data_IF_417998914730
#
_entry.id   IF_417998914730
#
_cell.length_a   1.000
_cell.length_b   1.000
_cell.length_c   1.000
_cell.angle_alpha   90.00
_cell.angle_beta   90.00
_cell.angle_gamma   90.00
#
_symmetry.space_group_name_H-M   'P 1'
#
loop_
_entity.id
_entity.type
_entity.pdbx_description
1 polymer ?
#
# COMPACT_ATOMS: atom_id res chain seq x y z
N UNK A 1 -2.06 14.26 -45.58
CA UNK A 1 -2.82 14.28 -44.79
C UNK A 1 -2.99 12.82 -44.71
N UNK A 2 -3.22 11.82 -45.65
CA UNK A 2 -3.46 10.16 -45.62
C UNK A 2 -2.06 10.00 -44.19
N UNK A 3 -0.76 9.93 -45.09
CA UNK A 3 -0.05 9.84 -43.53
C UNK A 3 -0.13 10.14 -42.40
N UNK A 4 -0.42 11.26 -42.00
CA UNK A 4 -0.70 11.82 -40.76
C UNK A 4 -2.15 10.92 -40.05
N UNK A 5 -3.18 10.47 -40.81
CA UNK A 5 -4.13 9.74 -40.66
C UNK A 5 -3.70 8.04 -40.34
N UNK A 6 -2.86 7.78 -41.04
CA UNK A 6 -2.02 6.46 -40.64
C UNK A 6 -1.36 5.97 -39.60
N UNK A 7 -0.52 7.04 -39.45
CA UNK A 7 0.59 7.20 -37.99
C UNK A 7 -0.55 7.84 -36.90
N UNK A 8 -1.76 8.16 -36.86
CA UNK A 8 -2.50 8.20 -35.36
C UNK A 8 -3.40 6.85 -35.50
N UNK A 9 -3.55 6.26 -36.62
CA UNK A 9 -4.38 5.21 -36.29
C UNK A 9 -3.05 4.27 -35.75
N UNK A 10 -2.26 3.81 -36.25
CA UNK A 10 -1.00 3.19 -36.18
C UNK A 10 -0.67 3.56 -34.20
N UNK A 11 -0.89 4.46 -33.70
CA UNK A 11 -0.17 5.06 -32.55
C UNK A 11 -1.46 4.59 -31.33
N UNK A 12 -2.46 5.08 -31.91
CA UNK A 12 -3.79 4.66 -31.04
C UNK A 12 -3.90 3.20 -31.18
N UNK A 13 -3.47 1.80 -32.07
CA UNK A 13 -3.58 0.70 -31.54
C UNK A 13 -2.14 0.25 -31.41
N UNK A 14 -1.17 0.89 -31.08
CA UNK A 14 -0.11 0.47 -29.96
C UNK A 14 -0.59 0.30 -28.71
N UNK A 15 -0.13 -1.42 -28.30
CA UNK A 15 -0.23 -1.34 -27.04
C UNK A 15 0.13 -0.36 -25.92
N UNK A 16 -0.75 0.20 -25.02
CA UNK A 16 0.09 1.15 -24.32
C UNK A 16 1.18 0.44 -23.32
N UNK A 17 2.32 1.12 -23.25
CA UNK A 17 3.41 0.60 -22.64
C UNK A 17 3.07 0.59 -20.89
N UNK A 18 3.37 -0.23 -20.54
CA UNK A 18 3.27 -0.49 -18.71
C UNK A 18 4.50 0.53 -18.22
N UNK A 19 3.90 1.32 -17.38
CA UNK A 19 4.57 2.45 -16.20
C UNK A 19 4.73 1.77 -15.34
N UNK A 20 6.08 1.20 -15.00
CA UNK A 20 6.09 0.44 -13.30
C UNK A 20 6.48 1.59 -12.21
N UNK A 21 6.43 2.96 -12.70
CA UNK A 21 6.29 4.07 -11.30
C UNK A 21 4.88 3.86 -10.82
N UNK A 22 5.70 3.38 -9.22
CA UNK A 22 4.38 3.40 -8.03
C UNK A 22 3.53 4.75 -8.19
N UNK A 23 2.34 5.02 -8.29
CA UNK A 23 1.80 5.90 -7.88
C UNK A 23 0.43 5.84 -6.70
N UNK A 24 -0.01 4.93 -6.90
CA UNK A 24 -0.71 4.83 -5.63
C UNK A 24 -2.08 5.37 -6.24
N UNK A 25 -1.75 6.11 -7.67
CA UNK A 25 -3.13 6.64 -7.84
C UNK A 25 -4.84 6.42 -8.42
N UNK A 26 -5.50 6.52 -7.40
CA UNK A 26 -7.28 6.24 -7.77
C UNK A 26 -7.77 5.70 -9.02
N UNK A 27 -7.59 6.74 -9.79
CA UNK A 27 -7.94 6.20 -11.07
C UNK A 27 -7.14 5.52 -11.82
N UNK A 28 -5.79 5.10 -11.86
CA UNK A 28 -4.58 4.86 -12.37
C UNK A 28 -4.42 3.02 -12.67
N UNK A 29 -4.74 2.69 -13.59
CA UNK A 29 -5.14 1.99 -14.26
C UNK A 29 -3.62 0.84 -14.09
N UNK A 30 -2.29 1.38 -14.24
CA UNK A 30 -1.22 0.68 -14.49
C UNK A 30 -0.72 -0.10 -13.50
N UNK A 31 0.47 -0.99 -13.20
CA UNK A 31 0.54 -2.37 -12.07
C UNK A 31 0.97 -1.82 -11.02
N UNK A 32 0.62 -0.52 -10.49
CA UNK A 32 0.72 -0.02 -9.08
C UNK A 32 -0.42 1.30 -9.07
N UNK A 33 -1.10 1.21 -9.38
CA UNK A 33 -2.55 2.05 -9.87
C UNK A 33 -3.14 1.58 -8.66
N UNK A 34 -4.51 2.08 -7.88
CA UNK A 34 -5.48 1.90 -7.13
C UNK A 34 -6.73 1.39 -8.12
N UNK A 35 -6.30 1.66 -9.30
CA UNK A 35 -8.12 1.37 -10.14
C UNK A 35 -8.90 0.24 -9.55
N UNK A 36 -8.21 -0.95 -9.88
CA UNK A 36 -8.45 -2.29 -9.47
C UNK A 36 -9.30 -2.03 -7.91
N UNK A 37 -8.13 -1.93 -7.34
CA UNK A 37 -9.03 -2.17 -5.49
C UNK A 37 -9.93 -0.63 -5.13
N UNK A 38 -9.79 0.31 -5.95
CA UNK A 38 -11.09 0.66 -5.61
C UNK A 38 -12.39 0.44 -6.16
N UNK A 39 -12.24 -0.29 -7.34
CA UNK A 39 -13.45 -1.13 -7.60
C UNK A 39 -14.04 -2.41 -7.08
N UNK A 40 -12.80 -2.52 -6.29
CA UNK A 40 -13.20 -3.84 -5.26
C UNK A 40 -13.93 -3.41 -3.83
N UNK A 41 -12.85 -1.94 -3.27
CA UNK A 41 -13.72 -1.47 -2.20
C UNK A 41 -15.36 -0.77 -2.70
N UNK A 42 -15.29 -0.44 -3.83
CA UNK A 42 -16.65 0.09 -4.09
C UNK A 42 -17.92 -1.05 -4.31
N UNK A 43 -17.97 -2.19 -4.60
CA UNK A 43 -18.20 -2.94 -4.59
C UNK A 43 -18.28 -4.08 -3.55
N UNK A 44 -17.75 -3.99 -2.30
CA UNK A 44 -17.65 -4.34 -0.86
C UNK A 44 -18.13 -3.66 0.38
N UNK A 45 -18.02 -2.06 0.14
CA UNK A 45 -18.43 -1.75 1.30
C UNK A 45 -19.90 -1.38 1.08
N UNK A 46 -20.94 -1.68 1.52
CA UNK A 46 -22.29 -1.10 1.45
C UNK A 46 -22.77 0.01 1.63
N UNK A 47 -22.18 1.08 2.55
CA UNK A 47 -22.28 2.52 3.21
C UNK A 47 -20.97 3.01 1.39
N UNK A 48 -20.65 2.48 0.91
CA UNK A 48 -19.29 3.37 0.28
C UNK A 48 -18.19 3.61 0.77
N UNK A 49 -17.59 4.63 0.26
CA UNK A 49 -16.34 5.59 0.73
C UNK A 49 -16.05 6.86 0.43
N UNK A 50 -15.65 7.75 0.72
CA UNK A 50 -15.56 9.19 0.46
C UNK A 50 -13.80 9.33 -0.04
N UNK A 51 -13.80 9.88 -1.10
CA UNK A 51 -12.39 9.95 -1.81
C UNK A 51 -11.92 11.84 -0.90
N UNK A 52 -11.05 11.79 -0.10
CA UNK A 52 -10.70 12.75 0.21
C UNK A 52 -9.00 13.63 -0.45
N UNK A 53 -8.93 14.81 -0.51
CA UNK A 53 -7.40 15.13 -0.96
C UNK A 53 -7.05 16.16 -0.24
N UNK A 54 -8.15 15.93 1.65
CA UNK A 54 -7.02 17.06 2.67
C UNK A 54 -6.45 16.12 3.24
N UNK A 55 -5.27 16.94 3.94
CA UNK A 55 -4.28 16.66 5.20
C UNK A 55 -5.03 15.66 6.17
N UNK A 56 -4.05 14.96 6.85
CA UNK A 56 -4.98 14.67 8.17
C UNK A 56 -5.56 15.86 9.25
N UNK A 57 -4.45 17.07 9.15
CA UNK A 57 -5.05 18.30 10.13
C UNK A 57 -6.36 18.67 9.53
N UNK A 58 -6.49 18.77 8.04
CA UNK A 58 -7.89 19.16 8.05
C UNK A 58 -9.20 18.20 8.19
N UNK A 59 -8.53 16.73 8.00
CA UNK A 59 -9.55 16.18 8.41
C UNK A 59 -10.11 15.91 9.70
N UNK A 60 -8.64 16.36 10.39
CA UNK A 60 -9.38 15.99 11.98
C UNK A 60 -9.77 17.60 12.14
N UNK A 61 -9.89 18.63 11.93
CA UNK A 61 -10.56 19.74 11.85
C UNK A 61 -11.87 19.46 11.82
N UNK A 62 -12.61 19.00 11.12
CA UNK A 62 -13.55 18.76 10.42
C UNK A 62 -14.51 17.24 10.88
N UNK A 63 -13.89 16.75 11.08
CA UNK A 63 -14.02 15.29 11.65
C UNK A 63 -15.38 15.38 13.21
N UNK A 64 -16.29 15.42 12.98
CA UNK A 64 -17.38 15.63 13.83
C UNK A 64 -17.59 14.10 14.16
N UNK A 65 -17.21 13.16 13.34
CA UNK A 65 -17.88 11.84 13.33
C UNK A 65 -17.17 10.43 13.91
N UNK A 66 -17.44 10.29 15.33
CA UNK A 66 -16.32 9.15 15.71
C UNK A 66 -16.93 7.98 14.62
N UNK A 67 -15.95 6.80 15.13
CA UNK A 67 -15.81 5.66 14.59
C UNK A 67 -15.91 5.22 12.76
N UNK A 68 -15.40 5.89 12.05
CA UNK A 68 -15.59 6.07 10.87
C UNK A 68 -13.68 5.24 10.78
N UNK A 69 -14.00 4.32 9.87
CA UNK A 69 -12.53 3.96 8.83
C UNK A 69 -12.14 4.99 7.90
N UNK A 70 -10.02 4.89 8.45
CA UNK A 70 -9.24 5.92 7.45
C UNK A 70 -8.56 5.10 6.41
N UNK A 71 -8.39 4.88 5.77
CA UNK A 71 -7.49 4.26 4.51
C UNK A 71 -6.66 5.62 3.84
N UNK A 72 -5.13 5.48 4.17
CA UNK A 72 -4.18 6.05 3.40
C UNK A 72 -3.22 5.29 2.59
N UNK A 73 -3.43 5.20 1.15
CA UNK A 73 -2.07 4.73 0.59
C UNK A 73 -1.36 5.45 -0.18
N UNK A 74 -0.16 5.37 -0.19
CA UNK A 74 0.79 6.33 -1.06
C UNK A 74 2.04 5.41 -1.09
N UNK A 75 3.00 6.32 -1.89
CA UNK A 75 4.11 5.70 -1.85
C UNK A 75 5.51 5.55 -1.01
N UNK A 76 5.34 7.13 -1.03
CA UNK A 76 5.90 7.85 0.53
C UNK A 76 4.62 8.61 1.24
N UNK A 77 4.92 8.32 2.34
CA UNK A 77 4.09 8.84 3.28
C UNK A 77 4.33 9.89 4.01
N UNK A 78 5.27 10.77 3.65
CA UNK A 78 5.75 12.34 4.27
C UNK A 78 4.82 13.07 4.95
N UNK A 79 4.28 12.40 6.31
CA UNK A 79 3.71 13.43 7.28
C UNK A 79 4.72 14.11 7.83
N UNK A 80 4.08 15.49 8.22
CA UNK A 80 4.51 16.44 9.13
C UNK A 80 3.93 16.31 10.38
N UNK A 81 4.53 16.75 11.31
CA UNK A 81 4.67 16.72 12.79
C UNK A 81 2.97 16.81 12.90
N UNK A 82 2.69 17.86 12.73
CA UNK A 82 0.95 17.78 12.75
C UNK A 82 -0.04 17.34 12.31
N UNK A 83 0.13 16.34 11.09
CA UNK A 83 -0.49 15.37 10.78
C UNK A 83 -0.55 14.51 11.12
N UNK A 84 0.53 13.92 11.95
CA UNK A 84 0.75 12.67 12.62
C UNK A 84 -0.14 12.65 14.07
N UNK A 85 0.27 14.10 14.71
CA UNK A 85 -0.66 14.76 16.04
C UNK A 85 -2.52 14.18 15.66
N UNK A 86 -2.66 15.26 14.54
CA UNK A 86 -3.98 15.08 14.41
C UNK A 86 -4.41 13.29 13.98
N UNK A 87 -3.42 13.07 13.06
CA UNK A 87 -4.31 11.24 12.68
C UNK A 87 -3.95 10.46 14.43
N UNK A 88 -3.15 10.86 15.74
CA UNK A 88 -3.80 10.17 16.71
C UNK A 88 -4.64 10.74 17.47
N UNK A 89 -4.96 12.18 17.08
CA UNK A 89 -6.31 12.28 18.04
C UNK A 89 -7.57 11.68 17.18
N UNK A 90 -7.54 11.97 16.10
CA UNK A 90 -8.45 10.51 15.12
C UNK A 90 -8.72 9.47 15.42
N UNK A 91 -7.68 8.48 15.79
CA UNK A 91 -6.95 7.76 16.94
C UNK A 91 -8.12 7.52 17.79
N UNK A 92 -7.62 8.37 18.50
CA UNK A 92 -8.27 8.40 19.94
C UNK A 92 -9.77 8.70 19.88
N UNK A 93 -10.30 9.18 19.31
CA UNK A 93 -11.83 9.33 19.28
C UNK A 93 -12.37 8.13 18.48
N UNK A 94 -11.62 7.13 18.46
CA UNK A 94 -12.27 5.94 18.11
C UNK A 94 -12.50 5.70 16.53
N UNK A 95 -11.79 6.80 15.62
CA UNK A 95 -11.84 6.06 14.24
C UNK A 95 -10.56 4.86 14.26
N UNK A 96 -11.04 4.16 13.16
CA UNK A 96 -9.83 3.07 12.71
C UNK A 96 -9.25 3.49 11.63
N UNK A 97 -7.46 3.58 11.72
CA UNK A 97 -6.49 4.50 10.50
C UNK A 97 -5.73 3.25 10.16
N UNK A 98 -5.73 2.93 9.21
CA UNK A 98 -4.86 1.99 8.06
C UNK A 98 -3.94 3.38 7.46
N UNK A 99 -2.73 2.70 7.26
CA UNK A 99 -1.60 3.37 7.04
C UNK A 99 -0.97 2.10 5.71
N UNK A 100 -0.77 2.55 4.78
CA UNK A 100 -0.26 1.70 3.51
C UNK A 100 0.98 2.59 2.50
N UNK A 101 2.04 2.27 2.97
CA UNK A 101 2.97 2.66 2.50
C UNK A 101 4.41 2.15 1.81
N UNK A 102 5.08 2.19 1.21
CA UNK A 102 6.24 1.40 1.23
C UNK A 102 7.79 2.52 1.70
N UNK A 103 7.09 4.12 2.34
CA UNK A 103 8.28 4.72 3.34
C UNK A 103 7.24 5.41 3.95
N UNK A 104 7.63 5.53 5.08
CA UNK A 104 7.08 6.34 6.08
C UNK A 104 7.81 7.39 6.58
N UNK A 105 7.31 8.56 7.52
CA UNK A 105 7.78 9.88 7.95
C UNK A 105 8.39 9.19 8.82
N UNK A 106 9.43 9.95 9.20
CA UNK A 106 10.47 9.92 10.47
C UNK A 106 9.37 9.96 12.21
N UNK A 107 8.46 11.33 11.81
CA UNK A 107 7.80 11.45 13.14
C UNK A 107 7.41 10.67 13.51
N UNK A 108 6.18 9.56 12.71
CA UNK A 108 5.27 8.58 12.37
C UNK A 108 6.00 7.49 12.98
N UNK A 109 7.73 7.42 12.75
CA UNK A 109 8.22 6.41 12.94
C UNK A 109 8.54 6.49 14.82
N UNK A 110 9.34 7.42 15.02
CA UNK A 110 8.95 8.08 16.52
C UNK A 110 8.39 8.19 17.42
N UNK A 111 7.02 8.32 16.23
CA UNK A 111 5.92 8.57 17.63
C UNK A 111 5.22 6.83 17.95
N UNK A 112 5.45 6.10 17.00
CA UNK A 112 4.58 4.89 17.30
C UNK A 112 5.90 4.00 17.79
N UNK A 113 6.97 4.24 17.47
CA UNK A 113 8.01 3.44 18.20
C UNK A 113 8.53 2.54 17.07
N UNK A 114 8.48 2.32 15.94
CA UNK A 114 8.68 1.19 14.37
C UNK A 114 9.95 1.57 13.92
N UNK A 115 10.07 0.62 13.37
CA UNK A 115 11.47 1.15 12.09
C UNK A 115 11.13 0.42 11.10
N UNK A 116 11.02 0.77 9.72
CA UNK A 116 10.91 0.15 8.24
C UNK A 116 11.75 0.79 7.64
N UNK A 117 12.28 -0.62 6.83
CA UNK A 117 13.37 -0.96 5.75
C UNK A 117 13.14 -1.10 4.08
N UNK A 118 13.42 -0.16 3.45
CA UNK A 118 13.00 -0.46 2.25
C UNK A 118 14.21 -1.52 1.16
N UNK A 119 13.77 -2.05 0.63
CA UNK A 119 14.48 -2.78 -0.12
C UNK A 119 14.88 -1.77 -2.13
N UNK A 120 15.88 -1.10 -2.63
CA UNK A 120 15.79 -0.42 -4.12
C UNK A 120 15.53 -1.44 -4.69
N UNK A 121 14.48 -1.58 -5.36
CA UNK A 121 14.13 -2.50 -6.50
C UNK A 121 15.26 -1.72 -7.70
N UNK A 122 16.33 -2.80 -8.08
CA UNK A 122 16.78 -2.40 -8.96
C UNK A 122 16.46 -3.15 -10.31
N UNK A 123 16.79 -2.46 -11.54
CA UNK A 123 16.11 -3.23 -12.84
C UNK A 123 17.01 -4.13 -13.18
N UNK A 124 18.23 -4.14 -12.89
CA UNK A 124 19.25 -4.80 -13.07
C UNK A 124 18.93 -6.48 -12.20
N UNK A 125 18.58 -6.01 -11.10
CA UNK A 125 18.56 -6.91 -9.92
C UNK A 125 17.52 -7.53 -10.73
N UNK A 126 16.60 -7.11 -10.78
CA UNK A 126 15.61 -7.84 -11.79
C UNK A 126 15.59 -9.34 -12.56
N UNK A 127 16.83 -8.57 -13.62
CA UNK A 127 16.93 -8.85 -14.50
C UNK A 127 18.04 -10.57 -13.92
N UNK A 128 19.11 -10.35 -12.87
CA UNK A 128 19.59 -10.86 -12.37
C UNK A 128 18.88 -12.40 -11.85
N UNK A 129 17.64 -11.37 -11.19
CA UNK A 129 16.61 -12.77 -10.80
C UNK A 129 15.26 -13.46 -11.70
N UNK A 130 15.40 -12.98 -12.64
CA UNK A 130 14.52 -13.42 -13.97
C UNK A 130 15.47 -15.11 -14.27
N UNK A 131 16.61 -15.05 -14.45
CA UNK A 131 17.49 -16.18 -15.15
C UNK A 131 17.76 -17.03 -13.71
N UNK A 132 17.35 -16.33 -12.17
CA UNK A 132 17.42 -17.61 -11.21
C UNK A 132 16.49 -17.85 -11.34
N UNK A 133 15.44 -18.91 -10.86
CA UNK A 133 14.33 -19.25 -9.93
C UNK A 133 13.65 -18.57 -9.16
N UNK A 134 12.92 -17.79 -9.57
CA UNK A 134 12.34 -16.61 -7.99
C UNK A 134 12.05 -17.83 -7.20
N UNK A 135 12.38 -17.65 -5.45
CA UNK A 135 12.03 -17.89 -4.61
C UNK A 135 10.72 -17.91 -4.32
N UNK A 136 9.64 -18.24 -4.40
CA UNK A 136 8.14 -17.97 -3.18
C UNK A 136 8.49 -18.65 -2.28
N UNK A 137 7.76 -17.51 -1.23
CA UNK A 137 8.10 -17.13 0.34
C UNK A 137 6.30 -17.93 0.04
N UNK A 138 6.03 -17.35 1.57
CA UNK A 138 4.47 -17.59 2.20
C UNK A 138 4.55 -16.60 3.13
N UNK A 139 3.14 -15.90 3.37
CA UNK A 139 2.70 -14.90 4.04
C UNK A 139 1.76 -15.95 5.08
N UNK A 140 1.83 -15.93 6.34
CA UNK A 140 0.72 -16.14 7.53
C UNK A 140 -0.16 -15.08 8.03
N UNK A 141 -1.33 -15.41 8.44
CA UNK A 141 -1.79 -15.06 9.23
C UNK A 141 -1.37 -15.19 10.58
N UNK A 142 -1.26 -14.26 11.03
CA UNK A 142 -1.41 -14.30 12.83
C UNK A 142 -2.60 -13.61 13.77
N UNK A 143 -2.57 -15.19 14.50
CA UNK A 143 -4.39 -14.83 14.98
C UNK A 143 -5.27 -15.71 14.86
N UNK A 144 -6.23 -15.56 15.62
CA UNK A 144 -7.51 -16.28 15.61
C UNK A 144 -7.80 -17.04 14.19
N UNK A 145 -7.65 -18.28 14.08
CA UNK A 145 -7.92 -19.16 12.88
C UNK A 145 -9.12 -19.20 12.64
N UNK A 146 -10.29 -18.36 13.57
CA UNK A 146 -11.65 -18.94 13.33
C UNK A 146 -12.25 -17.65 12.64
N UNK A 147 -11.57 -16.70 12.79
CA UNK A 147 -11.35 -14.79 12.44
C UNK A 147 -11.23 -15.17 10.50
N UNK A 148 -9.54 -15.31 10.39
CA UNK A 148 -8.84 -15.54 9.38
C UNK A 148 -9.00 -16.80 8.85
N UNK A 149 -9.38 -16.80 7.48
CA UNK A 149 -9.40 -17.84 6.54
C UNK A 149 -7.77 -18.53 6.70
N UNK A 150 -7.55 -19.74 6.89
CA UNK A 150 -6.19 -20.35 7.03
C UNK A 150 -5.33 -20.47 5.32
N UNK A 151 -5.66 -19.71 4.55
CA UNK A 151 -5.12 -19.65 3.17
C UNK A 151 -3.92 -19.38 3.02
N UNK A 152 -2.85 -19.61 2.97
CA UNK A 152 -1.55 -18.96 2.51
C UNK A 152 -1.45 -18.19 1.07
N UNK A 153 -0.63 -17.42 1.61
CA UNK A 153 -0.62 -16.22 0.21
C UNK A 153 0.82 -16.44 -0.10
N UNK A 154 1.24 -16.24 -1.39
CA UNK A 154 2.23 -16.45 -1.73
C UNK A 154 2.96 -15.15 -2.55
N UNK A 155 4.55 -14.72 -1.68
CA UNK A 155 4.99 -13.82 -2.66
C UNK A 155 6.36 -13.73 -2.93
N UNK A 156 7.11 -12.75 -3.46
CA UNK A 156 8.08 -12.62 -4.16
C UNK A 156 9.35 -11.86 -3.38
N UNK A 157 10.13 -12.35 -2.24
CA UNK A 157 10.53 -11.18 -1.05
C UNK A 157 11.52 -10.31 -1.61
N UNK A 158 11.93 -11.00 -3.07
CA UNK A 158 12.82 -9.96 -3.79
C UNK A 158 12.30 -9.05 -4.75
N UNK A 159 10.68 -8.98 -4.76
CA UNK A 159 9.98 -8.10 -5.02
C UNK A 159 9.67 -6.70 -4.15
N UNK A 160 9.85 -7.37 -2.68
CA UNK A 160 9.07 -6.46 -1.92
C UNK A 160 9.96 -5.48 -1.35
N UNK A 161 9.28 -4.62 -1.53
CA UNK A 161 9.91 -2.73 -1.91
C UNK A 161 10.22 -2.86 -0.21
N UNK A 162 9.71 -3.16 0.69
CA UNK A 162 9.50 -2.54 2.24
C UNK A 162 9.39 -3.55 2.97
N UNK A 163 9.93 -3.87 4.71
CA UNK A 163 9.18 -4.65 5.34
C UNK A 163 9.60 -4.01 7.07
N UNK A 164 8.53 -3.88 7.64
CA UNK A 164 9.02 -3.74 9.16
C UNK A 164 10.07 -5.18 10.06
N UNK A 165 11.04 -4.01 10.32
CA UNK A 165 12.06 -4.82 11.42
C UNK A 165 12.03 -4.32 12.53
N UNK A 166 12.14 -5.03 14.19
CA UNK A 166 12.16 -5.50 15.38
C UNK A 166 11.78 -6.64 16.34
N UNK A 167 12.84 -6.48 17.03
CA UNK A 167 12.67 -7.60 18.15
C UNK A 167 10.72 -7.58 19.08
N UNK A 168 10.79 -5.75 18.94
CA UNK A 168 9.34 -5.51 19.72
C UNK A 168 9.08 -4.42 18.89
N UNK A 169 8.27 -5.24 18.03
CA UNK A 169 6.69 -3.98 17.60
C UNK A 169 6.27 -3.92 18.22
N UNK A 170 5.60 -2.41 18.61
CA UNK A 170 4.48 -2.02 19.48
C UNK A 170 2.93 -2.44 18.48
N UNK A 171 2.31 -3.36 19.38
CA UNK A 171 0.84 -3.66 18.80
C UNK A 171 1.08 -4.92 18.30
N UNK A 172 0.22 -5.54 17.80
CA UNK A 172 -0.03 -6.79 17.17
C UNK A 172 -0.40 -7.17 15.84
N UNK A 173 1.17 -8.04 15.62
CA UNK A 173 1.19 -8.64 14.38
C UNK A 173 -0.17 -9.14 13.52
N UNK A 174 -0.46 -8.83 12.62
CA UNK A 174 -1.30 -9.37 11.50
C UNK A 174 -0.67 -10.49 10.82
N UNK A 175 0.35 -10.48 10.23
CA UNK A 175 0.46 -11.27 9.48
C UNK A 175 1.99 -11.08 9.08
N UNK A 176 3.11 -12.72 8.99
CA UNK A 176 4.06 -12.91 9.22
C UNK A 176 4.55 -13.85 7.83
N UNK A 177 6.28 -14.08 7.47
CA UNK A 177 6.53 -14.97 6.56
C UNK A 177 6.07 -15.84 7.43
N UNK A 178 6.11 -17.29 6.59
CA UNK A 178 6.19 -18.24 7.40
C UNK A 178 7.01 -18.70 7.92
N UNK A 179 7.57 -19.20 8.52
CA UNK A 179 8.95 -20.45 9.49
C UNK A 179 8.69 -21.37 8.49
N UNK A 180 9.92 -22.04 7.58
CA UNK A 180 10.17 -23.00 7.02
C UNK A 180 11.19 -23.55 7.82
N UNK A 181 10.03 -24.95 8.92
CA UNK A 181 10.19 -25.96 9.04
C UNK A 181 11.38 -26.53 8.52
N UNK A 182 12.59 -26.33 8.57
CA UNK A 182 13.43 -27.42 7.67
C UNK A 182 13.36 -28.89 8.80
#
# INVERSE_FOLDING_TARGET
VAFLVIMFAVEYHLPKKFVWTPTFGHYDDQPFGCAVFDSLLSASLPNGYTLSKKTFYQLEEEDTLHSRGILAVAHDMALTDIDVKSLLKMAERGNKVMLASTMFSRYLKDTLNFESYRFYFSPLALKKYATSLLAKDSLCWVGDSAVYSPRTFYFYPQLCSSYFWGDSLPGKELARKALHVN
#
